data_IF_916051953074
#
_entry.id   IF_916051953074
#
_cell.length_a   1.000
_cell.length_b   1.000
_cell.length_c   1.000
_cell.angle_alpha   90.00
_cell.angle_beta   90.00
_cell.angle_gamma   90.00
#
_symmetry.space_group_name_H-M   'P 1'
#
loop_
_entity.id
_entity.type
_entity.pdbx_description
1 polymer ?
#
# COMPACT_ATOMS: atom_id res chain seq x y z
N UNK A 1 -38.06 10.64 -17.91
CA UNK A 1 -37.49 9.53 -17.44
C UNK A 1 -36.90 10.01 -16.30
N UNK A 2 -37.76 9.82 -15.08
CA UNK A 2 -37.45 10.21 -13.29
C UNK A 2 -36.39 9.42 -13.12
N UNK A 3 -34.93 9.20 -12.71
CA UNK A 3 -33.98 8.61 -11.76
C UNK A 3 -34.11 9.19 -10.67
N UNK A 4 -35.09 7.80 -10.03
CA UNK A 4 -35.67 8.03 -8.60
C UNK A 4 -33.90 7.21 -8.25
N UNK A 5 -33.51 8.13 -7.62
CA UNK A 5 -32.19 7.75 -6.14
C UNK A 5 -32.90 7.01 -5.28
N UNK A 6 -32.83 5.83 -5.14
CA UNK A 6 -33.37 4.71 -4.29
C UNK A 6 -32.61 4.91 -3.13
N UNK A 7 -32.53 5.66 -1.68
CA UNK A 7 -31.75 6.22 -0.61
C UNK A 7 -31.67 4.76 0.19
N UNK A 8 -32.12 3.42 -0.02
CA UNK A 8 -32.02 2.67 0.68
C UNK A 8 -30.72 1.69 0.05
N UNK A 9 -30.63 1.64 -1.58
CA UNK A 9 -29.26 1.12 -1.96
C UNK A 9 -27.91 1.88 -1.68
N UNK A 10 -28.16 2.72 -1.07
CA UNK A 10 -26.96 3.99 -0.54
C UNK A 10 -26.78 3.27 0.78
N UNK A 11 -27.70 3.47 1.54
CA UNK A 11 -27.90 2.63 3.34
C UNK A 11 -26.90 1.40 3.41
N UNK A 12 -27.49 0.19 2.11
CA UNK A 12 -27.10 -0.78 2.20
C UNK A 12 -25.42 -1.16 1.45
N UNK A 13 -25.08 -0.24 0.91
CA UNK A 13 -24.14 0.18 0.45
C UNK A 13 -22.67 0.04 1.16
N UNK A 14 -23.32 1.34 2.48
CA UNK A 14 -22.28 2.20 3.38
C UNK A 14 -22.56 0.73 4.43
N UNK A 15 -23.57 0.16 4.54
CA UNK A 15 -23.58 -0.87 5.79
C UNK A 15 -22.79 -1.97 5.28
N UNK A 16 -22.39 -2.60 4.43
CA UNK A 16 -21.37 -3.52 3.52
C UNK A 16 -19.95 -2.87 3.56
N UNK A 17 -20.12 -1.96 3.51
CA UNK A 17 -18.36 -1.26 3.81
C UNK A 17 -17.95 -1.16 5.12
N UNK A 18 -18.59 -0.94 5.46
CA UNK A 18 -18.79 -0.69 7.47
C UNK A 18 -18.46 -2.41 8.09
N UNK A 19 -19.03 -3.42 7.33
CA UNK A 19 -19.19 -4.10 7.85
C UNK A 19 -17.65 -5.05 7.37
N UNK A 20 -17.25 -4.95 6.31
CA UNK A 20 -15.93 -5.06 5.35
C UNK A 20 -15.04 -4.60 6.26
N UNK A 21 -14.84 -3.41 6.70
CA UNK A 21 -13.95 -2.34 7.46
C UNK A 21 -13.78 -3.31 9.08
N UNK A 22 -14.66 -2.96 9.46
CA UNK A 22 -14.69 -3.90 10.96
C UNK A 22 -14.07 -5.70 10.71
N UNK A 23 -14.76 -5.98 9.72
CA UNK A 23 -14.00 -7.28 9.65
C UNK A 23 -12.44 -7.57 9.26
N UNK A 24 -11.70 -6.26 8.69
CA UNK A 24 -10.34 -5.99 8.07
C UNK A 24 -9.71 -6.05 9.61
N UNK A 25 -10.60 -5.23 10.14
CA UNK A 25 -10.17 -4.39 11.64
C UNK A 25 -9.87 -5.69 12.51
N UNK A 26 -10.71 -6.53 12.44
CA UNK A 26 -10.70 -7.65 13.38
C UNK A 26 -9.68 -8.49 13.12
N UNK A 27 -9.55 -8.36 12.10
CA UNK A 27 -8.13 -9.51 11.31
C UNK A 27 -6.97 -9.01 11.02
N UNK A 28 -6.81 -8.06 11.62
CA UNK A 28 -5.12 -7.07 11.70
C UNK A 28 -4.91 -7.44 10.31
N UNK A 29 -6.25 -7.17 9.03
CA UNK A 29 -5.77 -6.82 7.94
C UNK A 29 -6.52 -5.92 7.54
N UNK A 30 -5.63 -4.68 7.38
CA UNK A 30 -6.59 -3.34 5.87
C UNK A 30 -6.70 -2.15 6.89
N UNK A 31 -6.25 -2.03 8.31
CA UNK A 31 -6.30 -0.65 8.84
C UNK A 31 -5.28 0.19 8.48
N UNK A 32 -5.49 1.98 8.76
CA UNK A 32 -4.00 2.46 8.46
C UNK A 32 -3.41 1.60 9.34
N UNK A 33 -1.36 2.02 9.33
CA UNK A 33 -1.03 0.93 9.47
C UNK A 33 -0.69 1.64 11.08
N UNK A 34 -1.20 0.69 11.72
CA UNK A 34 -0.24 1.11 13.48
C UNK A 34 0.92 1.38 13.67
N UNK A 35 1.29 2.31 13.67
CA UNK A 35 2.92 2.79 13.29
C UNK A 35 3.86 2.64 14.58
N UNK A 36 4.00 1.40 14.84
CA UNK A 36 5.24 0.68 15.23
C UNK A 36 5.93 0.70 14.06
N UNK A 37 7.11 1.72 14.15
CA UNK A 37 7.87 1.70 13.82
C UNK A 37 9.54 1.40 14.47
N UNK A 38 10.44 1.20 13.62
CA UNK A 38 12.21 0.56 14.45
C UNK A 38 13.08 1.83 14.85
N UNK A 39 11.93 3.18 14.51
CA UNK A 39 12.62 4.20 15.18
C UNK A 39 13.04 3.96 16.59
N UNK A 40 14.31 4.49 16.92
CA UNK A 40 14.38 4.83 18.48
C UNK A 40 13.69 5.76 18.82
N UNK A 41 13.53 5.56 20.55
CA UNK A 41 12.85 6.36 21.27
C UNK A 41 13.27 7.46 21.68
N UNK A 42 15.02 7.30 21.83
CA UNK A 42 15.83 8.34 22.20
C UNK A 42 15.70 9.47 21.66
N UNK A 43 16.04 11.07 21.71
CA UNK A 43 16.06 11.91 20.44
C UNK A 43 17.36 11.81 19.78
N UNK A 44 18.85 11.15 20.35
CA UNK A 44 19.92 11.12 19.72
C UNK A 44 20.07 10.38 19.00
N UNK A 45 19.63 9.15 19.24
CA UNK A 45 19.15 7.93 18.16
C UNK A 45 18.43 8.27 16.90
N UNK A 46 17.74 9.00 16.83
CA UNK A 46 16.60 9.43 16.03
C UNK A 46 17.28 10.20 14.94
N UNK A 47 18.41 11.47 15.43
CA UNK A 47 18.71 11.75 14.27
C UNK A 47 19.49 11.06 13.12
N UNK A 48 19.77 9.56 13.41
CA UNK A 48 20.66 9.02 12.75
C UNK A 48 19.70 8.30 11.23
N UNK A 49 18.47 8.62 11.64
CA UNK A 49 17.08 8.57 10.71
C UNK A 49 17.05 9.72 10.09
N UNK A 50 17.58 9.80 8.87
CA UNK A 50 17.19 11.17 7.63
C UNK A 50 15.99 10.76 6.60
N UNK A 51 15.10 10.83 7.52
CA UNK A 51 13.88 10.11 6.39
C UNK A 51 13.70 11.16 5.34
N UNK A 52 13.34 12.33 5.94
CA UNK A 52 12.95 13.35 4.91
C UNK A 52 14.29 13.89 4.01
N UNK A 53 15.46 14.40 4.19
CA UNK A 53 16.58 14.33 3.19
C UNK A 53 17.45 13.23 2.72
N UNK A 54 17.10 11.80 3.48
CA UNK A 54 17.79 11.45 2.86
C UNK A 54 17.41 10.18 1.89
N UNK A 55 15.68 10.26 1.87
CA UNK A 55 14.80 9.53 0.82
C UNK A 55 13.84 10.81 0.61
N UNK A 56 13.63 11.33 1.14
CA UNK A 56 12.13 12.15 0.35
C UNK A 56 12.59 13.46 -0.48
N UNK A 57 13.54 13.60 -0.27
CA UNK A 57 14.03 14.83 -0.77
C UNK A 57 14.68 14.45 -1.93
N UNK A 58 15.30 13.02 -2.22
CA UNK A 58 16.34 12.59 -3.28
C UNK A 58 15.34 12.09 -4.12
N UNK A 59 14.22 11.75 -3.49
CA UNK A 59 13.00 10.59 -4.45
C UNK A 59 11.87 11.19 -4.48
N UNK A 60 11.54 12.62 -4.85
CA UNK A 60 9.78 13.09 -4.82
C UNK A 60 8.86 12.56 -5.50
N UNK A 61 9.53 12.51 -7.14
CA UNK A 61 8.62 12.20 -8.62
C UNK A 61 8.21 10.15 -8.27
N UNK A 62 9.40 9.87 -7.81
CA UNK A 62 9.83 8.37 -7.86
C UNK A 62 8.69 7.83 -6.76
N UNK A 63 8.60 8.49 -5.56
CA UNK A 63 7.86 8.24 -4.00
C UNK A 63 6.40 8.84 -4.82
N UNK A 64 6.00 9.44 -5.45
CA UNK A 64 4.62 9.81 -6.78
C UNK A 64 4.14 8.73 -7.26
N UNK A 65 5.26 8.30 -8.27
CA UNK A 65 4.95 6.82 -9.04
C UNK A 65 4.63 5.50 -8.39
N UNK A 66 5.42 5.21 -7.02
CA UNK A 66 4.93 4.38 -6.82
C UNK A 66 3.58 4.16 -5.59
N UNK A 67 3.55 5.62 -5.08
CA UNK A 67 2.07 5.67 -4.63
C UNK A 67 0.70 5.51 -5.63
N UNK A 68 1.13 6.01 -6.54
CA UNK A 68 0.27 5.88 -7.89
C UNK A 68 -0.03 3.95 -8.02
N UNK A 69 0.92 3.05 -7.96
CA UNK A 69 1.04 2.04 -8.15
C UNK A 69 -0.18 1.45 -6.89
N UNK A 70 0.25 2.32 -5.61
CA UNK A 70 -0.54 1.66 -4.47
C UNK A 70 -2.35 1.88 -4.43
N UNK A 71 -1.98 3.04 -5.46
CA UNK A 71 -3.72 3.45 -5.11
C UNK A 71 -4.50 2.39 -6.42
N UNK A 72 -3.94 2.47 -7.89
CA UNK A 72 -4.38 1.45 -8.99
C UNK A 72 -4.37 0.45 -8.41
N UNK A 73 -3.55 -0.49 -7.60
CA UNK A 73 -3.67 -1.69 -7.19
C UNK A 73 -4.79 -1.68 -6.01
N UNK A 74 -5.10 -0.71 -5.41
CA UNK A 74 -5.98 -0.87 -4.63
C UNK A 74 -7.64 -0.52 -5.56
N UNK A 75 -7.62 0.29 -6.10
CA UNK A 75 -8.81 0.22 -6.91
C UNK A 75 -9.30 -0.52 -8.02
N UNK A 76 -8.05 -2.00 -7.96
CA UNK A 76 -8.58 -2.79 -9.17
C UNK A 76 -9.00 -3.75 -8.17
N UNK A 77 -8.13 -4.56 -6.93
CA UNK A 77 -8.75 -5.32 -6.02
C UNK A 77 -10.23 -4.97 -5.06
N UNK A 78 -9.89 -3.80 -4.23
CA UNK A 78 -10.58 -3.22 -3.66
C UNK A 78 -11.55 -1.76 -3.79
N UNK A 79 -12.60 -2.02 -5.48
CA UNK A 79 -12.95 -0.99 -5.71
C UNK A 79 -14.10 -0.44 -4.60
N UNK A 80 -14.46 0.82 -4.35
CA UNK A 80 -14.39 1.95 -3.39
C UNK A 80 -14.50 1.72 -1.85
N UNK A 81 -13.09 1.14 -2.06
CA UNK A 81 -12.90 0.44 -0.68
C UNK A 81 -11.73 1.84 -0.24
N UNK A 82 -11.12 2.21 1.19
CA UNK A 82 -10.61 3.00 1.48
C UNK A 82 -9.01 2.76 1.16
N UNK A 83 -7.99 3.01 0.92
CA UNK A 83 -6.89 2.34 0.62
C UNK A 83 -5.87 1.40 1.27
N UNK A 84 -5.78 0.29 1.46
CA UNK A 84 -4.95 -1.01 2.23
C UNK A 84 -4.51 -1.39 1.48
N UNK A 85 -3.43 -2.07 2.01
CA UNK A 85 -2.90 -2.93 1.97
C UNK A 85 -2.88 -4.66 2.17
N UNK A 86 -3.35 -5.53 2.15
CA UNK A 86 -3.34 -7.06 2.92
C UNK A 86 -1.86 -7.25 2.35
N UNK A 87 -1.34 -7.54 3.51
CA UNK A 87 -0.12 -8.18 3.71
C UNK A 87 -0.11 -10.18 3.06
N UNK A 88 -1.24 -10.43 3.60
CA UNK A 88 -1.45 -12.08 3.22
C UNK A 88 -1.68 -12.35 1.57
N UNK A 89 -2.14 -11.10 0.79
CA UNK A 89 -2.31 -11.58 -0.61
C UNK A 89 -1.67 -12.18 -0.91
N UNK A 90 -0.26 -11.54 -0.65
CA UNK A 90 0.70 -11.34 -1.85
C UNK A 90 2.14 -12.64 -1.11
N UNK A 91 2.75 -13.29 -1.26
CA UNK A 91 4.19 -14.43 -0.90
C UNK A 91 5.31 -14.26 -2.08
N UNK A 92 4.70 -13.59 -3.16
CA UNK A 92 5.59 -13.92 -4.27
C UNK A 92 6.11 -12.49 -4.81
N UNK A 93 6.21 -11.52 -3.24
CA UNK A 93 6.96 -10.10 -3.68
C UNK A 93 8.37 -10.44 -4.87
N UNK A 94 9.19 -11.24 -4.27
CA UNK A 94 10.92 -11.40 -4.99
C UNK A 94 10.46 -11.41 -6.39
N UNK A 95 9.38 -12.53 -6.96
CA UNK A 95 9.51 -12.97 -8.33
C UNK A 95 8.86 -11.77 -9.04
N UNK A 96 7.73 -11.30 -8.35
CA UNK A 96 7.10 -10.15 -9.02
C UNK A 96 7.65 -8.76 -9.23
N UNK A 97 8.52 -8.73 -8.09
CA UNK A 97 9.70 -7.31 -8.68
C UNK A 97 10.06 -7.84 -9.68
N UNK A 98 11.04 -8.77 -9.61
CA UNK A 98 12.24 -9.51 -10.79
C UNK A 98 11.06 -8.85 -12.67
N UNK A 99 10.09 -9.87 -12.36
CA UNK A 99 9.35 -9.48 -13.32
C UNK A 99 9.21 -8.06 -14.05
N UNK A 100 8.38 -7.51 -13.03
CA UNK A 100 8.64 -6.42 -13.15
C UNK A 100 10.32 -5.58 -13.57
N UNK A 101 11.01 -5.54 -12.96
CA UNK A 101 12.62 -5.15 -13.17
C UNK A 101 13.02 -5.81 -14.53
N UNK A 102 12.70 -6.84 -15.02
CA UNK A 102 12.87 -6.98 -16.61
C UNK A 102 12.19 -6.08 -17.41
N UNK A 103 10.96 -5.86 -17.39
CA UNK A 103 10.67 -4.98 -18.00
C UNK A 103 10.69 -3.26 -17.75
N UNK A 104 11.66 -3.04 -17.14
CA UNK A 104 12.18 -1.46 -16.62
C UNK A 104 12.49 -0.80 -17.19
N UNK A 105 12.04 0.48 -17.41
CA UNK A 105 12.15 1.60 -18.93
C UNK A 105 10.39 1.91 -19.12
N UNK A 106 10.23 0.90 -19.51
CA UNK A 106 8.22 0.59 -20.34
C UNK A 106 7.47 0.57 -19.34
N UNK A 107 6.03 1.13 -19.62
CA UNK A 107 4.71 0.75 -19.27
C UNK A 107 4.07 0.23 -19.24
N UNK A 108 3.29 -0.80 -18.11
CA UNK A 108 2.88 -1.70 -18.17
C UNK A 108 0.98 -1.52 -18.73
N UNK A 109 0.08 -2.21 -19.18
CA UNK A 109 -1.22 -1.91 -19.20
C UNK A 109 -2.22 -0.63 -18.92
N UNK A 110 -2.03 -1.27 -17.94
CA UNK A 110 -2.47 0.03 -16.72
C UNK A 110 -2.10 1.38 -16.67
N UNK A 111 -1.08 1.84 -17.47
CA UNK A 111 -0.44 3.03 -17.74
C UNK A 111 0.94 3.34 -16.53
N UNK A 112 1.17 2.20 -15.57
CA UNK A 112 1.99 2.39 -14.51
C UNK A 112 3.20 1.85 -15.05
N UNK A 113 4.34 2.55 -14.58
CA UNK A 113 5.85 2.10 -14.80
C UNK A 113 6.03 0.84 -14.58
N UNK A 114 6.46 0.03 -15.18
CA UNK A 114 7.12 -1.07 -14.41
C UNK A 114 8.21 -0.90 -13.34
N UNK A 115 9.14 -0.07 -13.30
CA UNK A 115 9.95 0.08 -12.39
C UNK A 115 9.34 0.67 -11.25
N UNK A 116 7.96 1.78 -11.32
CA UNK A 116 7.58 1.67 -10.22
C UNK A 116 6.76 0.33 -9.43
N UNK A 117 6.55 -0.45 -10.44
CA UNK A 117 5.87 -1.35 -9.45
C UNK A 117 6.82 -2.47 -8.86
N UNK A 118 7.85 -2.40 -9.64
CA UNK A 118 9.25 -3.50 -8.85
C UNK A 118 9.63 -2.53 -7.70
N UNK A 119 10.00 -1.59 -7.58
CA UNK A 119 9.78 -0.38 -6.53
C UNK A 119 9.11 -0.44 -5.81
N UNK A 120 7.85 -0.58 -5.48
CA UNK A 120 6.83 -1.09 -4.94
C UNK A 120 6.62 -2.42 -3.72
N UNK A 121 7.04 -3.71 -4.82
CA UNK A 121 7.72 -5.26 -4.35
C UNK A 121 8.55 -5.03 -3.71
N UNK A 122 9.72 -4.21 -4.24
CA UNK A 122 10.54 -4.04 -2.77
C UNK A 122 10.79 -3.81 -1.56
N UNK A 123 9.82 -3.07 -1.23
CA UNK A 123 8.99 -1.88 -0.27
C UNK A 123 8.55 -3.12 0.58
N UNK A 124 7.23 -3.34 0.07
CA UNK A 124 6.29 -4.69 0.26
C UNK A 124 7.25 -5.69 1.07
N UNK A 125 8.85 -6.61 0.14
CA UNK A 125 9.51 -7.36 1.13
C UNK A 125 9.84 -6.79 1.59
N UNK A 126 11.02 -5.64 1.63
CA UNK A 126 11.64 -5.07 3.25
C UNK A 126 10.65 -4.63 4.35
N UNK A 127 9.43 -4.24 3.93
CA UNK A 127 8.76 -4.18 5.44
C UNK A 127 8.68 -5.13 5.86
N UNK A 128 7.79 -6.42 5.28
CA UNK A 128 7.45 -7.51 5.61
C UNK A 128 8.59 -8.08 6.53
N UNK A 129 9.87 -8.32 5.79
CA UNK A 129 11.14 -8.73 6.50
C UNK A 129 11.38 -7.89 7.60
N UNK A 130 11.07 -7.10 8.43
CA UNK A 130 11.18 -6.05 8.79
C UNK A 130 10.42 -6.50 10.38
N UNK A 131 8.94 -6.86 9.85
CA UNK A 131 7.95 -6.73 10.90
C UNK A 131 8.34 -8.46 11.35
N UNK A 132 8.86 -9.15 10.54
CA UNK A 132 9.04 -10.73 11.15
C UNK A 132 10.34 -10.28 12.49
N UNK A 133 11.18 -9.78 11.65
CA UNK A 133 12.69 -9.85 12.81
C UNK A 133 11.55 -9.10 13.72
N UNK A 134 11.00 -8.51 14.25
CA UNK A 134 10.13 -7.46 14.99
C UNK A 134 9.39 -8.57 16.29
N UNK A 135 9.32 -9.88 15.65
CA UNK A 135 8.18 -10.60 16.59
C UNK A 135 8.86 -12.01 17.13
N UNK A 136 10.74 -12.27 16.62
CA UNK A 136 11.16 -13.37 17.10
C UNK A 136 12.13 -12.32 18.68
#
# INVERSE_FOLDING_TARGET
MSNRHDPNKCLQSEAKIRLELEKNRLRGEGGAPTRTTILPNDASSRKNFPIATGVLDYFPDALVAISQVSKAGNDQHNPGLPLRWTRSKSGDESDTCMRHFLQRGTFDTDGQRHTAKAAWRMLALLQKEIEQESKE
#
